data_IF_343440033969
#
_entry.id   IF_343440033969
#
_cell.length_a   1.000
_cell.length_b   1.000
_cell.length_c   1.000
_cell.angle_alpha   90.00
_cell.angle_beta   90.00
_cell.angle_gamma   90.00
#
_symmetry.space_group_name_H-M   'P 1'
#
loop_
_entity.id
_entity.type
_entity.pdbx_description
1 polymer ?
#
# COMPACT_ATOMS: atom_id res chain seq x y z
N UNK A 1 16.33 -3.43 11.52
CA UNK A 1 15.63 -2.78 10.33
C UNK A 1 16.09 -1.60 9.19
N UNK A 2 16.90 -1.40 8.04
CA UNK A 2 17.32 -0.57 7.10
C UNK A 2 15.75 0.15 6.04
N UNK A 3 16.49 1.31 5.68
CA UNK A 3 15.20 1.70 4.67
C UNK A 3 16.26 2.58 3.74
N UNK A 4 16.08 2.01 2.70
CA UNK A 4 16.95 2.76 1.35
C UNK A 4 15.96 3.34 0.60
N UNK A 5 16.09 4.52 0.21
CA UNK A 5 15.14 5.59 -0.44
C UNK A 5 16.33 5.61 -1.91
N UNK A 6 15.68 5.75 -2.98
CA UNK A 6 16.42 6.21 -4.02
C UNK A 6 15.51 6.70 -5.50
N UNK A 7 16.45 8.25 -5.58
CA UNK A 7 15.17 8.53 -6.97
C UNK A 7 16.22 8.48 -8.12
N UNK A 8 15.20 7.33 -9.17
CA UNK A 8 16.01 7.12 -10.06
C UNK A 8 15.48 7.93 -11.44
N UNK A 9 15.96 8.80 -12.20
CA UNK A 9 15.75 9.32 -13.18
C UNK A 9 14.70 8.40 -14.30
N UNK A 10 13.52 9.11 -14.84
CA UNK A 10 13.44 10.76 -14.87
C UNK A 10 12.35 10.55 -13.31
N UNK A 11 12.03 9.65 -12.77
CA UNK A 11 11.11 10.15 -11.71
C UNK A 11 10.54 9.48 -10.47
N UNK A 12 11.14 8.03 -10.56
CA UNK A 12 11.00 6.69 -9.71
C UNK A 12 11.74 7.08 -8.00
N UNK A 13 10.80 7.36 -7.06
CA UNK A 13 10.90 6.39 -5.93
C UNK A 13 11.21 5.47 -5.75
N UNK A 14 12.29 4.49 -5.38
CA UNK A 14 12.73 3.23 -4.96
C UNK A 14 12.84 3.14 -3.84
N UNK A 15 11.70 2.21 -2.88
CA UNK A 15 12.26 1.86 -1.56
C UNK A 15 12.60 0.65 -1.75
N UNK A 16 13.79 -0.13 -0.42
CA UNK A 16 13.94 -0.94 -0.52
C UNK A 16 14.07 -1.08 1.96
N UNK A 17 13.23 -2.04 1.87
CA UNK A 17 12.68 -2.32 3.09
C UNK A 17 14.13 -3.81 3.44
N UNK A 18 14.67 -3.67 4.63
CA UNK A 18 15.62 -4.78 4.64
C UNK A 18 15.41 -4.94 6.23
N UNK A 19 15.20 -6.12 7.24
CA UNK A 19 15.04 -6.31 8.08
C UNK A 19 15.94 -8.28 8.94
N UNK A 20 16.69 -8.13 9.51
CA UNK A 20 17.60 -9.25 10.00
C UNK A 20 16.47 -9.32 11.61
N UNK A 21 16.72 -10.66 12.24
CA UNK A 21 16.63 -10.90 13.49
C UNK A 21 17.30 -12.02 13.85
N UNK A 22 17.71 -12.20 15.40
CA UNK A 22 18.44 -13.55 15.77
C UNK A 22 18.11 -14.61 16.21
N UNK A 23 16.85 -14.03 16.61
CA UNK A 23 15.21 -15.15 17.15
C UNK A 23 14.34 -15.27 16.04
N UNK A 24 13.61 -16.05 15.83
CA UNK A 24 12.42 -16.35 14.94
C UNK A 24 11.38 -15.13 15.79
N UNK A 25 10.88 -14.44 14.41
CA UNK A 25 10.06 -13.28 14.63
C UNK A 25 8.98 -13.13 13.15
N UNK A 26 7.94 -12.59 13.75
CA UNK A 26 7.08 -12.08 12.95
C UNK A 26 7.41 -10.36 12.03
N UNK A 27 7.62 -10.70 10.70
CA UNK A 27 8.17 -8.92 9.70
C UNK A 27 6.69 -9.03 8.86
N UNK A 28 6.21 -7.85 8.96
CA UNK A 28 5.70 -7.28 7.85
C UNK A 28 5.45 -5.59 7.68
N UNK A 29 6.84 -5.36 6.51
CA UNK A 29 6.76 -4.32 6.65
C UNK A 29 6.04 -3.29 5.25
N UNK A 30 5.81 -1.95 5.88
CA UNK A 30 4.86 -1.62 4.21
C UNK A 30 4.97 -0.17 4.22
N UNK A 31 4.79 0.64 3.02
CA UNK A 31 5.13 2.37 2.93
C UNK A 31 3.51 2.63 3.14
N UNK A 32 3.96 4.31 3.82
CA UNK A 32 2.53 4.58 4.36
C UNK A 32 2.09 6.01 3.49
N UNK A 33 2.48 6.06 2.16
CA UNK A 33 2.37 7.29 1.60
C UNK A 33 1.30 7.59 1.11
N UNK A 34 0.22 8.77 1.33
CA UNK A 34 -0.61 9.20 0.55
C UNK A 34 -0.50 10.39 -0.39
N UNK A 35 -1.44 9.51 -1.34
CA UNK A 35 -0.71 10.19 -3.22
C UNK A 35 -2.13 11.38 -3.27
N UNK A 36 -1.73 12.28 -3.43
CA UNK A 36 -2.70 13.48 -3.83
C UNK A 36 -2.09 14.23 -5.11
N UNK A 37 -2.29 14.09 -6.62
CA UNK A 37 -1.87 14.11 -7.85
C UNK A 37 -2.52 15.79 -7.88
N UNK A 38 -3.06 16.74 -7.31
CA UNK A 38 -3.79 17.73 -7.38
C UNK A 38 -3.28 18.61 -6.38
N UNK A 39 -3.21 19.63 -6.20
CA UNK A 39 -3.36 21.44 -5.04
C UNK A 39 -2.27 21.03 -4.34
N UNK A 40 -1.99 20.38 -4.52
CA UNK A 40 -0.57 20.04 -3.04
C UNK A 40 -1.51 19.09 -2.25
N UNK A 41 -2.62 18.45 -1.94
CA UNK A 41 -2.99 17.80 -1.26
C UNK A 41 -4.20 18.53 -0.57
N UNK A 42 -4.55 19.97 -0.83
CA UNK A 42 -5.54 20.57 -0.13
C UNK A 42 -6.47 20.19 -0.10
N UNK A 43 -7.24 19.56 -1.58
CA UNK A 43 -8.52 18.89 -1.66
C UNK A 43 -8.34 17.19 -1.63
N UNK A 44 -9.68 16.48 -2.16
CA UNK A 44 -10.08 15.39 -2.07
C UNK A 44 -9.55 14.47 -3.44
N UNK A 45 -9.41 13.38 -3.78
CA UNK A 45 -9.26 12.54 -4.80
C UNK A 45 -10.19 11.82 -5.53
N UNK A 46 -11.50 12.31 -5.25
CA UNK A 46 -12.52 11.76 -5.55
C UNK A 46 -12.70 11.61 -7.48
N UNK A 47 -11.68 12.54 -7.92
CA UNK A 47 -11.95 12.81 -9.77
C UNK A 47 -10.93 11.97 -9.87
N UNK A 48 -9.69 11.25 -9.12
CA UNK A 48 -8.66 10.26 -9.38
C UNK A 48 -8.79 9.26 -10.42
N UNK A 49 -8.49 8.71 -11.16
CA UNK A 49 -9.13 7.47 -11.89
C UNK A 49 -7.40 6.44 -11.22
N UNK A 50 -8.20 5.28 -10.75
CA UNK A 50 -7.89 4.65 -10.21
C UNK A 50 -7.87 2.94 -10.88
N UNK A 51 -6.57 2.21 -11.58
CA UNK A 51 -6.65 0.70 -12.38
C UNK A 51 -5.97 0.02 -10.92
N UNK A 52 -6.51 -0.95 -10.59
CA UNK A 52 -5.45 -1.95 -9.85
C UNK A 52 -5.69 -3.26 -10.85
N UNK A 53 -4.62 -4.04 -10.59
CA UNK A 53 -4.75 -5.20 -10.99
C UNK A 53 -4.78 -6.66 -10.08
N UNK A 54 -6.03 -6.58 -9.35
CA UNK A 54 -6.31 -7.08 -8.45
C UNK A 54 -7.98 -8.11 -8.95
N UNK A 55 -7.87 -9.22 -8.44
CA UNK A 55 -9.18 -9.76 -8.55
C UNK A 55 -9.92 -10.59 -7.25
N UNK A 56 -9.20 -10.23 -6.31
CA UNK A 56 -9.74 -10.50 -5.14
C UNK A 56 -9.96 -9.01 -3.88
N UNK A 57 -10.24 -9.32 -2.81
CA UNK A 57 -10.11 -8.23 -1.67
C UNK A 57 -10.46 -9.04 -0.17
N UNK A 58 -9.82 -8.62 0.86
CA UNK A 58 -10.02 -9.30 2.15
C UNK A 58 -10.95 -7.98 3.17
N UNK A 59 -12.22 -8.69 3.09
CA UNK A 59 -13.57 -7.87 3.84
C UNK A 59 -13.09 -7.78 4.94
N UNK A 60 -12.89 -7.07 6.24
CA UNK A 60 -12.99 -6.49 7.46
C UNK A 60 -14.27 -6.42 8.36
N UNK A 61 -13.99 -6.61 9.17
CA UNK A 61 -15.14 -6.46 10.43
C UNK A 61 -15.08 -4.89 10.89
N UNK A 62 -15.51 -4.76 11.71
CA UNK A 62 -16.40 -2.78 12.33
C UNK A 62 -14.94 -2.61 13.48
N UNK A 63 -14.10 -3.70 13.64
CA UNK A 63 -12.43 -3.51 14.48
C UNK A 63 -11.43 -3.89 13.46
N UNK A 64 -12.06 -3.76 11.68
CA UNK A 64 -10.83 -3.52 10.88
C UNK A 64 -9.86 -5.17 11.12
N UNK A 65 -10.51 -6.29 11.51
CA UNK A 65 -9.89 -7.41 11.77
C UNK A 65 -10.21 -8.01 10.22
N UNK A 66 -9.92 -8.74 9.84
CA UNK A 66 -9.85 -9.49 8.10
C UNK A 66 -10.80 -10.98 8.64
N UNK A 67 -12.23 -10.81 8.00
CA UNK A 67 -13.02 -11.79 8.59
C UNK A 67 -12.69 -13.27 7.98
N UNK A 68 -11.63 -13.44 7.50
CA UNK A 68 -10.82 -14.99 6.74
C UNK A 68 -11.70 -14.97 5.40
N UNK A 69 -12.37 -13.93 4.58
CA UNK A 69 -12.84 -14.47 3.59
C UNK A 69 -12.50 -13.46 2.74
N UNK A 70 -11.92 -13.90 1.23
CA UNK A 70 -10.59 -14.06 0.20
C UNK A 70 -12.64 -13.50 -0.72
N UNK A 71 -13.01 -12.47 -1.13
CA UNK A 71 -14.14 -12.12 -2.15
C UNK A 71 -13.47 -11.28 -3.11
N UNK A 72 -13.55 -11.86 -4.58
CA UNK A 72 -13.58 -11.35 -5.91
C UNK A 72 -14.18 -9.83 -5.82
N UNK A 73 -13.10 -9.07 -6.50
CA UNK A 73 -13.74 -7.67 -7.21
C UNK A 73 -14.88 -7.89 -8.35
N UNK A 74 -15.80 -7.22 -8.06
CA UNK A 74 -17.02 -7.14 -8.89
C UNK A 74 -16.33 -6.63 -10.11
N UNK A 75 -16.98 -7.62 -11.04
CA UNK A 75 -17.05 -7.20 -12.39
C UNK A 75 -17.52 -5.85 -12.76
N UNK A 76 -16.87 -4.61 -13.12
CA UNK A 76 -17.42 -3.45 -13.59
C UNK A 76 -17.90 -4.27 -14.93
#
# INVERSE_FOLDING_TARGET
VTCTYRLKIPGTLSMELTATCEEPTLCNLAQHSYFNLDDGGAGDILDHRLMLNAGAYTPVDDEMIPTGVVKPVGII
#
